data_IF_752889298856
#
_entry.id   IF_752889298856
#
_cell.length_a   1.000
_cell.length_b   1.000
_cell.length_c   1.000
_cell.angle_alpha   90.00
_cell.angle_beta   90.00
_cell.angle_gamma   90.00
#
_symmetry.space_group_name_H-M   'P 1'
#
loop_
_entity.id
_entity.type
_entity.pdbx_description
1 polymer ?
#
# COMPACT_ATOMS: atom_id res chain seq x y z
N UNK A 1 -0.15 41.67 -16.01
CA UNK A 1 -1.40 41.35 -15.06
C UNK A 1 -0.82 41.25 -13.70
N UNK A 2 -1.16 42.42 -12.83
CA UNK A 2 -0.16 42.48 -11.40
C UNK A 2 -0.93 41.73 -10.67
N UNK A 3 -0.27 40.27 -10.31
CA UNK A 3 -0.86 40.00 -8.48
C UNK A 3 -0.72 41.27 -7.41
N UNK A 4 -1.90 41.54 -7.17
CA UNK A 4 -2.42 42.47 -5.91
C UNK A 4 -2.37 41.66 -4.68
N UNK A 5 -1.83 40.93 -4.57
CA UNK A 5 -0.98 40.07 -3.14
C UNK A 5 0.09 40.02 -3.25
N UNK A 6 0.42 40.39 -1.75
CA UNK A 6 2.17 40.13 -1.32
C UNK A 6 1.83 38.60 -1.00
N UNK A 7 2.64 37.84 -1.56
CA UNK A 7 3.26 36.88 -0.95
C UNK A 7 3.33 36.74 0.65
N UNK A 8 4.10 37.92 1.38
CA UNK A 8 3.79 38.01 2.99
C UNK A 8 2.91 38.19 3.52
N UNK A 9 1.91 38.45 2.65
CA UNK A 9 0.64 38.72 3.50
C UNK A 9 -0.57 37.31 3.31
N UNK A 10 0.06 36.61 2.77
CA UNK A 10 -0.69 35.61 2.32
C UNK A 10 -0.46 34.29 3.83
N UNK A 11 -1.34 34.04 3.87
CA UNK A 11 -1.41 32.63 4.85
C UNK A 11 -2.28 31.79 4.28
N UNK A 12 -1.57 31.08 4.26
CA UNK A 12 -2.02 29.19 4.28
C UNK A 12 -2.93 28.58 4.94
N UNK A 13 -3.92 28.19 4.91
CA UNK A 13 -4.75 27.44 6.16
C UNK A 13 -5.27 25.88 5.41
N UNK A 14 -5.53 24.94 6.21
CA UNK A 14 -5.22 23.54 5.63
C UNK A 14 -6.45 22.80 6.28
N UNK A 15 -7.35 24.23 7.18
CA UNK A 15 -8.48 23.56 8.50
C UNK A 15 -9.37 23.75 7.53
N UNK A 16 -10.17 23.92 6.59
CA UNK A 16 -11.05 23.97 5.70
C UNK A 16 -12.01 22.38 5.63
N UNK A 17 -12.98 21.92 6.63
CA UNK A 17 -13.65 20.97 6.29
C UNK A 17 -13.63 20.06 5.16
N UNK A 18 -13.94 21.23 4.25
CA UNK A 18 -14.68 20.60 3.00
C UNK A 18 -13.52 20.20 1.85
N UNK A 19 -12.14 20.61 2.47
CA UNK A 19 -10.76 20.63 1.77
C UNK A 19 -10.37 18.78 1.57
N UNK A 20 -10.16 18.76 0.09
CA UNK A 20 -9.75 17.52 -0.42
C UNK A 20 -8.26 17.27 -0.61
N UNK A 21 -7.43 16.44 0.24
CA UNK A 21 -5.75 16.78 0.24
C UNK A 21 -5.29 16.18 -0.90
N UNK A 22 -6.15 14.68 -1.35
CA UNK A 22 -5.92 13.42 -2.22
C UNK A 22 -6.45 13.54 -3.09
N UNK A 23 -7.43 14.59 -3.70
CA UNK A 23 -8.35 14.12 -4.75
C UNK A 23 -7.64 13.36 -5.82
N UNK A 24 -6.41 13.43 -5.88
CA UNK A 24 -6.11 12.65 -7.15
C UNK A 24 -6.13 10.79 -6.82
N UNK A 25 -6.18 10.29 -5.95
CA UNK A 25 -6.23 9.05 -5.49
C UNK A 25 -7.95 8.47 -5.99
N UNK A 26 -8.20 9.17 -6.18
CA UNK A 26 -10.15 8.99 -6.60
C UNK A 26 -9.93 8.18 -8.13
N UNK A 27 -8.97 8.89 -9.14
CA UNK A 27 -8.96 7.76 -10.42
C UNK A 27 -8.09 6.62 -9.77
N UNK A 28 -6.78 7.02 -9.22
CA UNK A 28 -5.82 5.33 -8.60
C UNK A 28 -7.16 4.45 -8.09
N UNK A 29 -8.05 4.55 -7.59
CA UNK A 29 -8.74 3.95 -6.45
C UNK A 29 -9.83 2.99 -7.49
N UNK A 30 -10.21 4.48 -7.90
CA UNK A 30 -11.57 3.34 -9.89
C UNK A 30 -10.77 2.10 -10.10
N UNK A 31 -9.76 3.04 -10.65
CA UNK A 31 -9.04 1.91 -11.49
C UNK A 31 -8.71 0.47 -10.68
N UNK A 32 -8.28 0.71 -9.44
CA UNK A 32 -7.88 -0.54 -8.86
C UNK A 32 -8.98 -1.46 -8.37
N UNK A 33 -10.10 -0.63 -7.81
CA UNK A 33 -11.40 -1.07 -8.20
C UNK A 33 -12.16 -2.06 -9.34
N UNK A 34 -12.48 -1.29 -10.21
CA UNK A 34 -12.23 -2.16 -11.72
C UNK A 34 -11.75 -2.93 -12.01
N UNK A 35 -10.16 -2.97 -11.73
CA UNK A 35 -9.36 -4.16 -11.79
C UNK A 35 -9.36 -5.42 -10.65
N UNK A 36 -10.75 -5.09 -9.99
CA UNK A 36 -11.23 -6.42 -8.99
C UNK A 36 -10.46 -6.27 -7.94
N UNK A 37 -9.57 -5.28 -7.46
CA UNK A 37 -8.87 -5.73 -6.18
C UNK A 37 -9.31 -6.30 -4.93
N UNK A 38 -10.47 -5.61 -4.42
CA UNK A 38 -10.81 -6.10 -3.22
C UNK A 38 -11.30 -7.73 -3.64
N UNK A 39 -11.73 -8.13 -4.54
CA UNK A 39 -12.61 -9.47 -4.79
C UNK A 39 -11.05 -10.29 -5.25
N UNK A 40 -9.84 -10.19 -5.60
CA UNK A 40 -8.55 -10.93 -5.51
C UNK A 40 -8.62 -11.11 -4.16
N UNK A 41 -8.50 -10.10 -3.35
CA UNK A 41 -8.31 -9.86 -2.21
C UNK A 41 -8.77 -11.04 -1.16
N UNK A 42 -10.06 -10.73 -1.84
CA UNK A 42 -11.12 -11.61 -0.67
C UNK A 42 -10.80 -13.05 -1.17
N UNK A 43 -10.44 -13.28 -2.55
CA UNK A 43 -10.49 -14.76 -2.90
C UNK A 43 -9.06 -15.37 -2.48
N UNK A 44 -8.27 -14.65 -2.18
CA UNK A 44 -6.79 -15.41 -2.00
C UNK A 44 -5.80 -14.89 -0.75
N UNK A 45 -6.34 -14.07 0.41
CA UNK A 45 -5.59 -13.57 1.09
C UNK A 45 -6.84 -14.23 2.40
N UNK A 46 -5.75 -14.40 3.47
CA UNK A 46 -6.65 -15.44 4.73
C UNK A 46 -5.74 -14.90 5.63
N UNK A 47 -5.40 -13.94 6.14
CA UNK A 47 -4.46 -13.52 7.76
C UNK A 47 -5.28 -14.47 8.61
N UNK A 48 -4.87 -14.67 9.49
CA UNK A 48 -5.16 -15.84 11.06
C UNK A 48 -5.62 -14.84 12.07
N UNK A 49 -6.39 -15.44 12.63
CA UNK A 49 -7.00 -14.74 14.32
C UNK A 49 -8.02 -13.39 13.82
N UNK A 50 -8.44 -13.07 14.83
CA UNK A 50 -9.17 -12.06 14.75
C UNK A 50 -9.17 -10.72 13.91
N UNK A 51 -7.47 -10.10 13.67
CA UNK A 51 -6.59 -9.10 13.24
C UNK A 51 -7.26 -9.43 11.37
N UNK A 52 -6.63 -10.76 11.30
CA UNK A 52 -6.95 -11.14 9.77
C UNK A 52 -8.23 -10.80 9.67
N UNK A 53 -9.21 -10.98 9.84
CA UNK A 53 -10.82 -10.67 9.50
C UNK A 53 -10.65 -9.47 8.23
N UNK A 54 -11.94 -9.41 7.29
CA UNK A 54 -11.80 -8.51 6.29
C UNK A 54 -11.16 -7.64 5.73
N UNK A 55 -9.86 -8.64 5.17
CA UNK A 55 -8.75 -8.09 4.62
C UNK A 55 -9.31 -7.64 3.02
N UNK A 56 -10.26 -7.68 2.70
CA UNK A 56 -11.05 -7.10 1.48
C UNK A 56 -11.14 -6.07 1.46
N UNK A 57 -11.21 -5.28 2.84
CA UNK A 57 -11.34 -4.07 3.15
C UNK A 57 -10.47 -3.47 3.58
N UNK A 58 -9.67 -3.89 4.33
CA UNK A 58 -8.35 -3.25 4.95
C UNK A 58 -7.10 -3.34 3.78
N UNK A 59 -6.91 -4.48 2.94
CA UNK A 59 -5.62 -3.87 1.51
C UNK A 59 -5.94 -2.84 1.01
N UNK A 60 -7.38 -2.48 0.40
CA UNK A 60 -7.46 -1.35 -0.57
C UNK A 60 -6.99 -0.17 0.47
N UNK A 61 -7.15 -0.20 1.77
CA UNK A 61 -7.20 0.89 2.23
C UNK A 61 -5.53 1.28 2.51
N UNK A 62 -4.62 0.00 2.60
CA UNK A 62 -3.18 0.45 2.51
C UNK A 62 -3.00 0.48 1.17
N UNK A 63 -3.19 -0.06 0.51
CA UNK A 63 -2.80 0.75 -1.36
C UNK A 63 -2.91 1.84 -1.17
N UNK A 64 -4.22 2.43 -1.03
CA UNK A 64 -4.41 3.80 -0.99
C UNK A 64 -3.99 4.88 -0.29
N UNK A 65 -3.51 4.31 0.66
CA UNK A 65 -2.41 5.02 1.81
C UNK A 65 -1.07 4.87 1.30
N UNK A 66 -0.27 4.43 0.69
CA UNK A 66 0.73 4.29 -0.36
C UNK A 66 0.35 4.72 -1.21
N UNK A 67 -0.30 4.70 -1.92
CA UNK A 67 -0.57 5.44 -3.17
C UNK A 67 -0.56 7.19 -3.12
N UNK A 68 -0.73 7.59 -1.57
CA UNK A 68 -0.91 8.94 -1.26
C UNK A 68 -0.31 9.45 -0.74
N UNK A 69 0.99 8.40 -0.93
CA UNK A 69 2.21 8.98 0.01
C UNK A 69 2.13 8.49 1.55
N UNK A 70 1.88 7.49 1.93
CA UNK A 70 2.00 6.98 3.06
C UNK A 70 3.02 6.19 3.45
N UNK A 71 4.26 6.58 4.79
CA UNK A 71 5.80 6.03 4.92
C UNK A 71 5.31 5.06 5.84
N UNK A 72 4.54 5.29 6.20
CA UNK A 72 4.14 4.39 7.69
C UNK A 72 3.13 4.29 7.94
N UNK A 73 2.59 3.08 9.00
CA UNK A 73 0.97 3.44 9.51
C UNK A 73 0.57 4.32 10.18
N UNK A 74 1.21 5.28 10.45
CA UNK A 74 0.61 6.48 11.31
C UNK A 74 0.09 7.55 10.28
N UNK A 75 0.86 7.38 9.28
CA UNK A 75 0.65 8.24 7.83
C UNK A 75 -0.68 7.95 7.26
N UNK A 76 -1.30 6.44 7.75
CA UNK A 76 -2.63 6.20 6.69
C UNK A 76 -3.99 7.40 7.01
N UNK A 77 -3.41 7.84 8.12
CA UNK A 77 -4.81 8.99 8.94
C UNK A 77 -4.74 10.10 7.44
N UNK A 78 -4.09 10.32 6.95
CA UNK A 78 -4.14 11.06 5.82
C UNK A 78 -5.33 11.19 4.93
N UNK A 79 -5.81 9.59 4.85
CA UNK A 79 -7.06 9.65 4.04
C UNK A 79 -8.27 9.87 5.17
N UNK A 80 -8.14 9.97 5.86
CA UNK A 80 -8.79 10.29 6.94
C UNK A 80 -9.22 11.99 7.39
N UNK A 81 -8.49 12.74 7.08
CA UNK A 81 -8.56 14.12 7.39
C UNK A 81 -9.41 15.33 6.39
N UNK A 82 -10.09 16.40 6.51
CA UNK A 82 -11.17 16.60 5.71
C UNK A 82 -12.16 15.96 4.98
N UNK A 83 -12.28 16.12 4.10
CA UNK A 83 -13.41 15.78 2.93
C UNK A 83 -12.87 14.86 2.33
N UNK A 84 -12.04 13.71 2.71
CA UNK A 84 -11.20 12.57 2.18
C UNK A 84 -12.29 11.71 2.52
N UNK A 85 -13.25 11.37 4.03
CA UNK A 85 -13.82 10.22 4.20
C UNK A 85 -15.12 10.48 3.60
N UNK A 86 -15.78 11.50 2.73
CA UNK A 86 -17.27 11.71 1.63
C UNK A 86 -16.59 11.03 0.70
N UNK A 87 -15.68 11.06 0.16
CA UNK A 87 -15.27 10.24 -1.45
C UNK A 87 -14.77 8.72 -1.20
N UNK A 88 -13.73 8.54 -0.23
CA UNK A 88 -13.42 7.03 0.61
C UNK A 88 -13.96 6.88 1.37
N UNK A 89 -15.09 5.88 1.59
CA UNK A 89 -16.02 5.21 2.46
C UNK A 89 -15.20 4.24 3.19
N UNK A 90 -15.34 4.14 4.41
CA UNK A 90 -14.38 3.09 5.10
C UNK A 90 -13.40 2.79 5.45
N UNK A 91 -12.94 3.79 5.31
CA UNK A 91 -11.14 3.72 5.91
C UNK A 91 -10.98 3.55 7.13
N UNK A 92 -9.99 2.71 7.37
CA UNK A 92 -9.91 1.78 8.88
C UNK A 92 -8.56 2.75 9.57
N UNK A 93 -8.82 3.31 10.81
CA UNK A 93 -7.97 3.56 11.38
C UNK A 93 -6.30 3.10 11.57
N UNK A 94 -5.39 3.11 11.33
CA UNK A 94 -4.03 3.62 11.87
C UNK A 94 -3.80 2.04 12.21
N UNK A 95 -4.50 2.02 13.66
CA UNK A 95 -3.89 1.09 15.04
C UNK A 95 -4.53 -0.63 13.95
N UNK A 96 -5.95 0.06 13.66
CA UNK A 96 -6.91 -1.43 12.94
C UNK A 96 -5.73 -2.16 11.59
N UNK A 97 -5.14 -0.84 10.96
CA UNK A 97 -4.45 -1.40 9.73
C UNK A 97 -3.06 -2.06 9.95
N UNK A 98 -2.12 -1.27 10.99
CA UNK A 98 -0.85 -2.01 11.53
C UNK A 98 -1.19 -2.95 12.64
N UNK A 99 -2.71 -3.65 12.78
CA UNK A 99 -2.68 -4.81 13.90
C UNK A 99 -2.91 -5.93 12.77
N UNK A 100 -3.78 -5.60 11.87
CA UNK A 100 -3.85 -6.61 10.08
C UNK A 100 -2.29 -7.20 10.10
N UNK A 101 -1.91 -5.88 9.40
CA UNK A 101 -0.43 -6.36 8.81
C UNK A 101 0.25 -7.10 9.85
N UNK A 102 0.55 -7.13 11.33
CA UNK A 102 0.70 -7.88 11.99
C UNK A 102 0.42 -9.64 12.42
N UNK A 103 -1.04 -9.76 11.83
CA UNK A 103 -1.38 -10.88 11.49
C UNK A 103 -0.91 -11.93 10.56
N UNK A 104 -0.40 -11.17 9.46
CA UNK A 104 0.66 -11.95 8.15
C UNK A 104 1.25 -12.99 8.58
N UNK A 105 1.77 -13.89 7.95
CA UNK A 105 2.30 -15.05 8.26
C UNK A 105 3.02 -14.98 6.84
N UNK A 106 3.90 -15.83 6.82
CA UNK A 106 5.18 -15.66 5.21
C UNK A 106 4.30 -16.38 3.79
N UNK A 107 3.06 -17.20 4.64
CA UNK A 107 2.45 -18.10 3.60
C UNK A 107 1.51 -16.49 2.78
N UNK A 108 1.04 -15.55 3.89
CA UNK A 108 0.07 -14.13 3.55
C UNK A 108 1.03 -13.79 2.10
N UNK A 109 1.62 -13.75 2.35
CA UNK A 109 2.86 -12.78 1.30
C UNK A 109 2.80 -13.57 0.54
N UNK A 110 3.06 -14.61 -0.03
CA UNK A 110 2.79 -15.66 -1.39
C UNK A 110 1.17 -15.05 -2.01
N UNK A 111 0.32 -15.09 -1.20
CA UNK A 111 -1.09 -15.03 -0.99
C UNK A 111 -1.26 -13.58 -1.77
N UNK A 112 -0.37 -12.38 -1.10
CA UNK A 112 -0.14 -11.50 -1.68
C UNK A 112 0.22 -11.02 -3.13
N UNK A 113 1.58 -11.89 -3.01
CA UNK A 113 1.99 -11.73 -4.73
C UNK A 113 1.04 -12.82 -5.87
N UNK A 114 -0.13 -13.38 -4.94
CA UNK A 114 -1.47 -14.06 -6.32
C UNK A 114 -1.92 -12.87 -6.91
N UNK A 115 -2.42 -12.30 -5.72
CA UNK A 115 -2.89 -10.85 -6.12
C UNK A 115 -2.52 -9.64 -7.00
N UNK A 116 -1.23 -9.33 -7.02
CA UNK A 116 -0.63 -8.64 -7.48
C UNK A 116 -0.53 -8.88 -8.72
N UNK A 117 -0.20 -10.04 -8.98
CA UNK A 117 -0.10 -10.89 -10.90
C UNK A 117 -1.41 -10.77 -11.10
N UNK A 118 -2.66 -11.20 -10.74
CA UNK A 118 -3.70 -10.98 -11.43
C UNK A 118 -3.95 -9.77 -11.73
N UNK A 119 -4.04 -8.56 -10.50
CA UNK A 119 -3.95 -7.43 -10.65
C UNK A 119 -3.42 -6.89 -11.70
N UNK A 120 -2.46 -7.12 -11.97
CA UNK A 120 -1.19 -6.58 -12.82
C UNK A 120 -1.52 -7.32 -14.01
N UNK A 121 -2.43 -8.42 -14.51
CA UNK A 121 -2.92 -8.83 -15.51
C UNK A 121 -4.37 -7.98 -15.89
N UNK A 122 -5.52 -8.07 -15.09
CA UNK A 122 -6.52 -6.81 -15.70
C UNK A 122 -6.18 -5.52 -15.42
N UNK A 123 -5.19 -4.93 -15.08
CA UNK A 123 -4.42 -3.45 -15.36
C UNK A 123 -4.10 -3.33 -16.92
N UNK A 124 -3.08 -4.61 -17.46
CA UNK A 124 -2.47 -4.45 -18.76
C UNK A 124 -3.80 -4.65 -19.28
N UNK A 125 -4.73 -5.55 -19.80
CA UNK A 125 -5.83 -5.54 -20.39
C UNK A 125 -7.13 -4.26 -20.51
N UNK A 126 -7.01 -3.43 -19.23
CA UNK A 126 -7.87 -2.44 -19.01
C UNK A 126 -6.74 -1.22 -19.73
N UNK A 127 -5.68 -1.00 -19.40
CA UNK A 127 -4.79 0.12 -20.01
C UNK A 127 -3.44 -0.56 -21.02
N UNK A 128 -3.46 0.06 -22.13
CA UNK A 128 -2.13 -0.03 -22.97
C UNK A 128 -0.98 -0.38 -22.05
N UNK A 129 -0.75 -0.34 -20.70
CA UNK A 129 0.35 0.23 -19.57
C UNK A 129 1.82 -0.93 -20.51
N UNK A 130 1.97 -1.77 -21.53
CA UNK A 130 2.84 -2.42 -21.67
C UNK A 130 2.67 -2.61 -23.41
N UNK A 131 4.21 -1.75 -23.95
CA UNK A 131 4.46 -2.14 -25.72
C UNK A 131 3.59 -3.48 -25.92
N UNK A 132 2.98 -3.50 -26.76
CA UNK A 132 2.37 -4.87 -27.43
C UNK A 132 3.72 -5.62 -27.56
N UNK A 133 2.68 -6.77 -27.99
CA UNK A 133 4.01 -8.14 -27.83
C UNK A 133 4.69 -8.23 -29.13
N UNK A 134 4.67 -7.28 -29.99
CA UNK A 134 6.16 -6.80 -31.10
C UNK A 134 6.62 -6.24 -31.17
N UNK A 135 6.99 -5.17 -29.93
CA UNK A 135 7.73 -4.10 -29.05
C UNK A 135 8.74 -5.21 -28.66
N UNK A 136 10.07 -4.55 -28.49
CA UNK A 136 11.18 -5.15 -28.00
C UNK A 136 10.95 -4.35 -26.73
N UNK A 137 10.66 -5.42 -25.18
CA UNK A 137 10.68 -5.07 -23.59
C UNK A 137 12.21 -5.76 -22.95
N UNK A 138 12.69 -4.54 -22.17
CA UNK A 138 14.02 -4.45 -21.78
C UNK A 138 12.75 -5.05 -20.68
N UNK A 139 13.57 -5.62 -19.85
CA UNK A 139 13.76 -6.52 -18.18
C UNK A 139 14.77 -6.32 -17.52
N UNK A 140 14.97 -5.38 -16.86
CA UNK A 140 16.12 -4.85 -16.01
C UNK A 140 15.43 -5.79 -14.36
N UNK A 141 16.33 -6.40 -14.14
CA UNK A 141 16.68 -7.39 -12.91
C UNK A 141 17.71 -6.46 -12.05
N UNK A 142 17.45 -6.05 -10.92
CA UNK A 142 17.88 -5.02 -9.86
C UNK A 142 17.81 -6.38 -8.73
N UNK A 143 18.88 -6.54 -8.07
CA UNK A 143 19.16 -6.94 -6.99
C UNK A 143 19.12 -6.35 -5.23
N UNK A 144 17.88 -5.99 -4.85
CA UNK A 144 17.97 -5.24 -3.77
C UNK A 144 18.14 -6.14 -2.37
N UNK A 145 19.29 -5.82 -1.45
CA UNK A 145 19.50 -6.04 0.17
C UNK A 145 18.75 -5.10 0.69
N UNK A 146 17.67 -5.40 1.39
CA UNK A 146 17.48 -4.50 2.23
C UNK A 146 17.53 -5.17 4.11
N UNK A 147 18.58 -4.68 4.17
CA UNK A 147 18.83 -4.79 5.97
C UNK A 147 17.78 -4.88 6.85
N UNK A 148 16.90 -5.70 7.21
CA UNK A 148 16.03 -6.45 8.27
C UNK A 148 16.57 -5.97 9.80
N UNK A 149 16.02 -4.85 9.85
CA UNK A 149 15.57 -4.62 11.50
C UNK A 149 15.19 -5.06 11.89
N UNK A 150 14.81 -6.21 12.38
CA UNK A 150 14.12 -7.04 13.28
C UNK A 150 14.32 -6.43 14.75
N UNK A 151 12.93 -5.97 15.28
CA UNK A 151 13.37 -6.26 16.68
C UNK A 151 13.03 -7.58 16.93
N UNK A 152 13.98 -7.79 17.88
CA UNK A 152 14.28 -9.33 18.72
C UNK A 152 13.29 -9.39 19.71
N UNK A 153 12.00 -9.90 19.33
CA UNK A 153 11.38 -10.46 21.05
C UNK A 153 12.46 -11.05 21.69
N UNK A 154 13.49 -10.70 22.69
CA UNK A 154 13.58 -11.41 23.46
C UNK A 154 13.11 -12.48 24.22
N UNK A 155 12.93 -13.82 23.92
CA UNK A 155 12.77 -14.70 24.72
C UNK A 155 13.83 -14.83 25.50
N UNK A 156 13.55 -15.17 27.19
CA UNK A 156 14.52 -15.79 27.84
C UNK A 156 14.96 -16.98 27.35
N UNK A 157 16.47 -16.67 27.33
CA UNK A 157 17.71 -18.05 27.30
C UNK A 157 18.51 -18.02 26.60
N UNK A 158 20.28 -17.65 26.89
CA UNK A 158 21.17 -17.84 26.51
C UNK A 158 20.95 -18.42 24.83
N UNK A 159 22.22 -17.36 24.49
CA UNK A 159 23.15 -17.85 23.16
C UNK A 159 23.28 -16.80 22.25
N UNK A 160 24.78 -16.72 22.05
CA UNK A 160 25.19 -15.81 20.86
C UNK A 160 24.48 -15.47 20.05
N UNK A 161 24.67 -14.38 19.34
CA UNK A 161 24.07 -14.08 17.86
C UNK A 161 24.72 -14.62 16.58
N UNK A 162 24.23 -14.98 15.93
CA UNK A 162 24.36 -15.29 14.65
C UNK A 162 23.85 -14.77 13.78
N UNK A 163 24.54 -14.00 12.94
CA UNK A 163 23.53 -13.10 11.72
C UNK A 163 23.60 -13.90 10.79
N UNK A 164 22.26 -13.71 10.63
CA UNK A 164 21.60 -14.51 9.77
C UNK A 164 21.94 -13.67 8.39
N UNK A 165 22.92 -13.54 7.04
CA UNK A 165 22.66 -13.09 5.87
C UNK A 165 21.94 -13.99 5.05
N UNK A 166 20.49 -13.38 4.82
CA UNK A 166 19.68 -13.94 3.94
C UNK A 166 19.99 -14.28 2.47
N UNK A 167 20.23 -15.31 2.07
CA UNK A 167 20.89 -15.33 0.81
C UNK A 167 19.26 -15.09 -0.20
N UNK A 168 20.48 -14.72 -1.20
CA UNK A 168 19.19 -14.50 -2.12
C UNK A 168 19.20 -15.53 -3.21
N UNK A 169 17.86 -15.59 -3.90
CA UNK A 169 17.27 -17.15 -4.48
C UNK A 169 17.79 -16.91 -5.67
N UNK A 170 18.78 -17.53 -6.51
CA UNK A 170 19.40 -17.98 -7.52
C UNK A 170 18.57 -18.94 -8.58
N UNK A 171 17.88 -18.25 -8.90
CA UNK A 171 17.01 -18.87 -10.16
C UNK A 171 17.68 -19.83 -10.94
N UNK A 172 17.40 -21.20 -10.75
CA UNK A 172 17.69 -22.40 -11.80
C UNK A 172 17.22 -22.73 -12.80
#
# INVERSE_FOLDING_TARGET
>A
MRLLHSLAGTHASFDGPNLVSRAGLVPVMALAQRAGLAGLVAEHVRPGGPCGVNAQLKIPCLVAGMAAGADSIDDMDLLRHGAMPDLFGGIRAPSTLGSHLRSFTWGNVRQLEAVNRQLLAELARRSPLLPGKYVLAFVDIDSMQKRSTGIRSRAPGSGTPRSRANRCWSAG
#
